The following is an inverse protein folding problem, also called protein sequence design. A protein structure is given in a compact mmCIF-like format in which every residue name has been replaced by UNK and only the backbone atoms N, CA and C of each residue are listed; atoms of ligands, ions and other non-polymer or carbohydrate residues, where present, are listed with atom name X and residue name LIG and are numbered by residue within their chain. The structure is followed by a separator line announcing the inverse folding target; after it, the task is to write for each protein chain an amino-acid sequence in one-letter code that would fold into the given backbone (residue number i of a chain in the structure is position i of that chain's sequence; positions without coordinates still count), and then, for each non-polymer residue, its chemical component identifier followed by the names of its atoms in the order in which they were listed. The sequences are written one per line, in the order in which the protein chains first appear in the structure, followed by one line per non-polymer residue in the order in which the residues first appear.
data_IF_147926199744
#
_entry.id   IF_147926199744
#
_cell.length_a   1.000
_cell.length_b   1.000
_cell.length_c   1.000
_cell.angle_alpha   90.00
_cell.angle_beta   90.00
_cell.angle_gamma   90.00
#
_symmetry.space_group_name_H-M   'P 1'
#
loop_
_entity.id
_entity.type
_entity.pdbx_description
1 polymer ?
#
# COMPACT_ATOMS: atom_id res chain seq x y z
N UNK A 1 -19.64 -18.38 1.21
CA UNK A 1 -19.54 -18.93 -0.11
C UNK A 1 -20.06 -17.75 -1.03
N UNK A 2 -20.02 -16.81 -1.61
CA UNK A 2 -20.55 -15.70 -2.67
C UNK A 2 -21.69 -16.58 -3.37
N UNK A 3 -22.75 -16.35 -3.95
CA UNK A 3 -23.50 -17.07 -4.87
C UNK A 3 -23.01 -16.60 -5.79
N UNK A 4 -22.91 -17.47 -7.08
CA UNK A 4 -22.40 -16.90 -8.06
C UNK A 4 -23.33 -15.56 -9.23
N UNK A 5 -22.36 -15.16 -10.04
CA UNK A 5 -22.84 -13.76 -10.19
C UNK A 5 -22.80 -12.61 -9.29
N UNK A 6 -23.15 -11.31 -9.70
CA UNK A 6 -22.84 -10.16 -9.28
C UNK A 6 -21.59 -9.66 -9.14
N UNK A 7 -21.28 -8.43 -8.67
CA UNK A 7 -19.74 -7.33 -9.06
C UNK A 7 -19.07 -7.41 -7.81
N UNK A 8 -17.56 -8.07 -7.94
CA UNK A 8 -16.81 -7.72 -7.38
C UNK A 8 -15.83 -6.43 -7.84
N UNK A 9 -15.56 -5.30 -6.88
CA UNK A 9 -14.78 -4.19 -7.06
C UNK A 9 -13.62 -4.27 -6.71
N UNK A 10 -12.29 -3.83 -6.92
CA UNK A 10 -11.18 -3.66 -5.71
C UNK A 10 -10.27 -2.28 -6.61
N UNK A 11 -9.72 -1.43 -5.78
CA UNK A 11 -9.18 -0.32 -5.96
C UNK A 11 -7.86 -0.84 -6.95
N UNK A 12 -7.47 0.02 -8.08
CA UNK A 12 -6.21 -0.41 -9.57
C UNK A 12 -5.09 -0.38 -8.81
N UNK A 13 -4.80 0.27 -7.63
CA UNK A 13 -3.75 -0.33 -7.06
C UNK A 13 -3.43 -1.15 -5.96
N UNK A 14 -4.22 -1.95 -5.31
CA UNK A 14 -3.91 -3.29 -4.85
C UNK A 14 -3.18 -3.68 -4.99
N UNK A 15 -2.58 -4.32 -3.59
CA UNK A 15 -1.44 -5.54 -3.78
C UNK A 15 -1.81 -6.44 -4.72
N UNK A 16 -0.67 -7.30 -5.08
CA UNK A 16 -1.10 -8.13 -5.53
C UNK A 16 -1.99 -9.77 -5.06
N UNK A 17 -1.32 -9.75 -3.80
CA UNK A 17 -2.29 -10.79 -2.55
C UNK A 17 -3.84 -10.12 -2.96
N UNK A 18 -4.50 -9.32 -3.16
CA UNK A 18 -5.59 -8.90 -3.47
C UNK A 18 -5.83 -8.80 -4.86
N UNK A 19 -5.35 -8.01 -5.84
CA UNK A 19 -6.05 -7.84 -6.95
C UNK A 19 -5.91 -9.23 -7.64
N UNK A 20 -4.68 -10.27 -7.57
CA UNK A 20 -4.86 -11.33 -8.27
C UNK A 20 -5.52 -12.26 -8.09
N UNK A 21 -6.41 -12.56 -6.41
CA UNK A 21 -7.28 -13.32 -6.07
C UNK A 21 -8.95 -12.93 -6.96
N UNK A 22 -8.70 -11.21 -6.91
CA UNK A 22 -9.58 -10.63 -7.43
C UNK A 22 -10.20 -11.02 -8.79
N UNK A 23 -8.65 -10.66 -10.12
CA UNK A 23 -8.90 -11.25 -10.84
C UNK A 23 -9.16 -12.45 -11.38
N UNK A 24 -8.77 -13.68 -10.73
CA UNK A 24 -9.01 -15.44 -10.70
C UNK A 24 -10.89 -15.25 -10.53
N UNK A 25 -11.50 -14.28 -10.17
CA UNK A 25 -12.69 -14.00 -10.15
C UNK A 25 -13.42 -14.01 -10.97
N UNK A 26 -12.81 -13.21 -12.58
CA UNK A 26 -13.61 -13.12 -13.85
C UNK A 26 -13.76 -14.57 -14.39
N UNK A 27 -14.77 -14.25 -15.32
CA UNK A 27 -16.00 -15.37 -15.47
C UNK A 27 -17.09 -16.01 -15.13
N UNK A 28 -16.84 -15.66 -13.16
CA UNK A 28 -17.84 -16.02 -12.28
C UNK A 28 -18.64 -14.94 -11.68
N UNK A 29 -18.24 -13.85 -12.14
CA UNK A 29 -18.22 -12.74 -11.34
C UNK A 29 -17.88 -11.39 -12.35
N UNK A 30 -18.25 -9.88 -12.45
CA UNK A 30 -18.26 -8.96 -12.72
C UNK A 30 -16.97 -8.30 -12.36
N UNK A 31 -16.05 -8.25 -12.33
CA UNK A 31 -14.47 -8.08 -12.01
C UNK A 31 -14.46 -6.42 -12.61
N UNK A 32 -14.36 -5.74 -11.53
CA UNK A 32 -14.02 -3.88 -12.16
C UNK A 32 -13.31 -3.25 -11.00
N UNK A 33 -12.24 -2.52 -11.48
CA UNK A 33 -11.40 -1.76 -10.78
C UNK A 33 -11.84 -0.66 -10.56
N UNK A 34 -11.89 -0.12 -9.31
CA UNK A 34 -12.30 1.63 -9.01
C UNK A 34 -10.70 2.22 -9.34
N UNK A 35 -11.09 3.01 -10.39
CA UNK A 35 -9.83 3.81 -10.40
C UNK A 35 -9.43 4.71 -9.70
N UNK A 36 -7.92 5.46 -9.23
CA UNK A 36 -7.18 6.14 -8.59
C UNK A 36 -7.32 7.56 -9.65
N UNK A 37 -7.00 8.79 -8.63
CA UNK A 37 -6.85 10.19 -8.68
C UNK A 37 -5.10 10.37 -9.23
N UNK A 38 -5.03 11.30 -9.67
CA UNK A 38 -3.48 11.53 -9.62
C UNK A 38 -2.65 11.63 -7.94
N UNK A 39 -3.16 11.88 -7.46
CA UNK A 39 -2.54 11.30 -5.37
C UNK A 39 -2.67 9.98 -5.22
N UNK A 40 -3.45 9.34 -6.11
CA UNK A 40 -3.29 7.47 -5.82
C UNK A 40 -4.29 7.42 -5.10
N UNK A 41 -5.15 8.11 -4.78
CA UNK A 41 -6.90 8.45 -3.66
C UNK A 41 -8.09 7.88 -4.58
N UNK A 42 -8.35 6.83 -4.24
CA UNK A 42 -9.89 6.25 -4.91
C UNK A 42 -10.80 7.59 -5.51
N UNK A 43 -11.18 7.31 -6.71
CA UNK A 43 -11.96 8.32 -7.01
C UNK A 43 -13.74 7.87 -6.34
N UNK A 44 -14.32 9.02 -5.33
CA UNK A 44 -15.11 8.34 -5.29
C UNK A 44 -16.62 8.71 -5.92
N UNK A 45 -16.40 9.13 -6.72
CA UNK A 45 -17.52 9.57 -7.98
C UNK A 45 -17.29 8.33 -8.73
N UNK A 46 -16.12 7.81 -9.39
CA UNK A 46 -16.48 6.60 -10.56
C UNK A 46 -16.70 5.39 -9.06
N UNK A 47 -16.27 5.33 -8.22
CA UNK A 47 -17.05 3.90 -7.46
C UNK A 47 -18.54 4.33 -7.01
N UNK A 48 -18.90 5.54 -7.27
CA UNK A 48 -20.53 5.47 -6.76
C UNK A 48 -20.96 4.72 -8.39
N UNK A 49 -20.68 5.29 -9.55
CA UNK A 49 -20.65 4.86 -10.97
C UNK A 49 -20.35 3.23 -10.81
N UNK A 50 -20.00 2.67 -10.36
CA UNK A 50 -19.50 1.18 -10.28
C UNK A 50 -20.07 0.41 -9.25
N UNK A 51 -21.17 1.12 -8.11
CA UNK A 51 -21.93 -0.10 -7.32
C UNK A 51 -23.16 0.10 -7.82
N UNK A 52 -23.57 -0.81 -7.93
CA UNK A 52 -24.41 -1.72 -8.06
C UNK A 52 -25.40 -2.65 -6.55
N UNK A 53 -27.02 -2.56 -6.92
CA UNK A 53 -27.64 -3.34 -5.95
C UNK A 53 -26.72 -4.94 -5.89
N UNK A 54 -26.26 -5.07 -7.30
CA UNK A 54 -25.77 -6.81 -7.66
C UNK A 54 -24.28 -7.00 -6.84
N UNK A 55 -23.65 -5.13 -6.49
CA UNK A 55 -22.37 -5.77 -5.88
C UNK A 55 -22.22 -6.36 -4.61
N UNK A 56 -21.26 -7.45 -4.56
CA UNK A 56 -21.00 -8.53 -3.69
C UNK A 56 -19.77 -8.21 -2.33
N UNK A 57 -18.67 -7.60 -3.16
CA UNK A 57 -17.26 -7.57 -2.43
C UNK A 57 -16.85 -5.78 -2.82
N UNK A 58 -16.52 -5.36 -2.39
CA UNK A 58 -15.42 -4.46 -2.43
C UNK A 58 -14.41 -4.31 -1.36
N UNK A 59 -13.11 -4.54 -2.51
CA UNK A 59 -12.16 -4.46 -1.78
C UNK A 59 -10.64 -3.43 -1.82
N UNK A 60 -10.31 -2.85 -0.67
CA UNK A 60 -9.20 -1.55 -0.73
C UNK A 60 -8.43 -1.57 0.64
N UNK A 61 -7.32 -0.96 -0.29
CA UNK A 61 -6.33 -1.27 0.93
C UNK A 61 -6.80 0.25 1.69
N UNK A 62 -6.72 0.16 2.87
CA UNK A 62 -6.19 1.50 4.13
C UNK A 62 -5.16 2.26 3.45
N UNK A 63 -3.87 2.00 3.34
CA UNK A 63 -2.97 2.89 2.50
C UNK A 63 -2.19 2.11 1.53
N UNK A 64 -2.10 2.87 0.55
CA UNK A 64 -1.19 2.58 -0.71
C UNK A 64 0.57 2.28 -0.23
N UNK A 65 0.76 0.76 -0.81
CA UNK A 65 2.10 1.22 -0.10
C UNK A 65 3.33 1.05 -1.26
N UNK A 66 2.95 1.79 -2.61
CA UNK A 66 3.73 2.90 -3.40
C UNK A 66 3.09 4.08 -3.16
N UNK A 67 2.26 4.72 -3.39
CA UNK A 67 2.25 6.61 -3.33
C UNK A 67 2.18 6.54 -1.77
N UNK A 68 1.81 5.69 -0.98
CA UNK A 68 1.55 6.09 0.71
C UNK A 68 0.20 6.96 0.46
N UNK A 69 -0.72 7.23 -0.60
CA UNK A 69 -2.23 7.75 -0.41
C UNK A 69 -2.75 6.62 0.94
N UNK A 70 -3.54 7.59 1.18
CA UNK A 70 -4.60 6.88 2.87
C UNK A 70 -5.88 7.12 2.19
N UNK A 71 -6.71 5.65 1.87
CA UNK A 71 -7.79 5.81 1.55
C UNK A 71 -8.94 6.68 2.14
N UNK A 72 -10.28 6.83 1.44
CA UNK A 72 -11.13 7.51 2.68
C UNK A 72 -12.44 6.37 2.95
N UNK A 73 -12.00 5.17 3.32
CA UNK A 73 -12.80 4.28 4.07
C UNK A 73 -14.03 5.05 4.79
N UNK A 74 -14.50 6.03 5.31
CA UNK A 74 -15.57 6.91 5.83
C UNK A 74 -16.69 6.50 4.81
N UNK A 75 -15.97 7.59 3.66
CA UNK A 75 -16.54 7.67 2.22
C UNK A 75 -16.99 6.49 1.31
N UNK A 76 -16.07 5.98 1.21
CA UNK A 76 -16.59 4.51 0.81
C UNK A 76 -17.63 2.91 1.50
N UNK A 77 -17.53 3.43 2.61
CA UNK A 77 -18.29 3.04 3.62
C UNK A 77 -20.10 3.29 3.21
N UNK A 78 -20.14 4.85 3.26
CA UNK A 78 -21.26 5.20 3.21
C UNK A 78 -22.05 5.29 1.80
N UNK A 79 -21.00 5.10 0.51
CA UNK A 79 -21.57 4.52 -0.19
C UNK A 79 -22.02 3.43 -0.65
N UNK A 80 -21.23 2.18 -0.41
CA UNK A 80 -21.76 0.54 -0.08
C UNK A 80 -23.08 1.08 0.85
N UNK A 81 -23.14 1.33 1.85
CA UNK A 81 -24.48 1.38 2.75
C UNK A 81 -25.54 2.09 2.41
N UNK A 82 -25.14 2.97 1.51
CA UNK A 82 -26.33 3.60 0.69
C UNK A 82 -26.98 2.68 -0.86
N UNK A 83 -25.91 1.93 -1.59
CA UNK A 83 -25.86 1.80 -2.88
C UNK A 83 -26.28 0.50 -3.08
N UNK A 84 -25.17 -0.21 -2.13
CA UNK A 84 -25.42 -2.22 -2.27
C UNK A 84 -25.01 -2.55 -0.46
N UNK A 85 -26.20 -2.18 0.35
CA UNK A 85 -25.60 -2.42 1.78
C UNK A 85 -25.18 -3.90 2.26
N UNK A 86 -25.26 -5.05 1.36
CA UNK A 86 -25.32 -6.44 1.29
C UNK A 86 -24.01 -6.68 0.74
N UNK A 87 -23.68 -5.63 0.39
CA UNK A 87 -21.85 -6.14 -0.43
C UNK A 87 -20.81 -5.56 1.49
N UNK A 88 -19.84 -6.92 0.97
CA UNK A 88 -18.85 -6.72 1.84
C UNK A 88 -17.80 -5.78 1.78
N UNK A 89 -17.10 -5.06 2.93
CA UNK A 89 -16.31 -4.38 2.68
C UNK A 89 -15.00 -5.45 3.29
N UNK A 90 -13.81 -5.25 2.28
CA UNK A 90 -12.72 -6.22 2.41
C UNK A 90 -11.82 -4.82 2.55
N UNK A 91 -11.00 -4.53 3.80
CA UNK A 91 -9.55 -3.54 3.86
C UNK A 91 -8.59 -4.49 4.06
N UNK A 92 -7.40 -4.21 3.05
CA UNK A 92 -6.21 -4.31 3.14
C UNK A 92 -5.59 -3.27 3.60
N UNK A 93 -5.35 -3.75 5.09
CA UNK A 93 -4.71 -2.60 6.33
C UNK A 93 -3.09 -2.99 7.01
N UNK A 94 -2.31 -3.80 5.97
CA UNK A 94 -0.94 -4.16 5.46
C UNK A 94 -0.39 -2.89 6.11
N UNK A 95 -0.52 -1.52 4.81
CA UNK A 95 0.64 -0.51 5.41
C UNK A 95 -0.25 0.34 6.54
N UNK A 96 -1.58 0.58 6.56
CA UNK A 96 -2.05 0.82 7.85
C UNK A 96 -2.44 0.92 9.11
N UNK A 97 -1.82 -0.58 9.57
CA UNK A 97 -2.02 -0.98 10.95
C UNK A 97 -0.73 -0.47 11.52
N UNK A 98 -0.87 0.13 13.25
CA UNK A 98 -0.49 0.55 13.53
C UNK A 98 0.14 1.94 13.28
N UNK A 99 -0.17 2.26 12.28
CA UNK A 99 0.25 3.70 11.56
C UNK A 99 -0.88 4.83 11.50
N UNK A 100 -2.33 4.42 11.46
CA UNK A 100 -3.65 4.37 11.08
C UNK A 100 -4.55 4.07 12.13
N UNK A 101 -5.58 4.89 12.75
CA UNK A 101 -6.56 4.39 13.46
C UNK A 101 -7.72 3.60 12.22
N UNK A 102 -7.98 3.02 12.63
CA UNK A 102 -9.58 2.27 12.06
C UNK A 102 -10.46 1.56 12.87
N UNK A 103 -11.94 2.23 12.85
CA UNK A 103 -12.42 1.56 13.69
C UNK A 103 -13.33 0.80 12.63
N UNK A 104 -13.44 -0.84 12.58
CA UNK A 104 -13.83 -1.80 11.82
C UNK A 104 -15.26 -1.76 11.88
N UNK A 105 -15.71 -1.37 13.24
CA UNK A 105 -16.84 -1.63 13.47
C UNK A 105 -18.00 -0.47 13.06
N UNK A 106 -17.60 0.77 13.39
CA UNK A 106 -17.72 2.20 13.40
C UNK A 106 -18.13 2.27 11.56
N UNK A 107 -17.33 1.61 10.97
CA UNK A 107 -17.37 1.92 9.09
C UNK A 107 -17.91 0.53 8.84
N UNK A 108 -18.82 -0.39 9.58
CA UNK A 108 -18.93 -1.69 8.92
C UNK A 108 -18.45 -2.07 8.00
N UNK A 109 -16.70 -2.74 8.37
CA UNK A 109 -16.19 -3.39 7.50
C UNK A 109 -15.67 -4.61 8.19
N UNK A 110 -16.13 -5.75 6.89
CA UNK A 110 -16.22 -7.34 7.11
C UNK A 110 -14.98 -8.02 7.23
N UNK A 111 -14.20 -7.34 6.67
CA UNK A 111 -12.91 -8.10 7.04
C UNK A 111 -11.45 -7.21 7.03
N UNK A 112 -10.52 -7.28 7.64
CA UNK A 112 -9.38 -6.37 7.77
C UNK A 112 -8.12 -7.33 7.84
N UNK A 113 -7.16 -7.20 6.93
CA UNK A 113 -5.73 -7.74 6.45
C UNK A 113 -4.95 -7.14 7.47
N UNK A 114 -3.94 -8.03 8.27
CA UNK A 114 -2.58 -7.35 8.48
C UNK A 114 -1.35 -8.43 8.55
N UNK A 115 0.25 -7.83 8.31
CA UNK A 115 0.91 -8.64 8.14
C UNK A 115 1.82 -8.00 9.47
N UNK A 116 2.51 -9.02 9.86
CA UNK A 116 3.50 -8.68 11.37
C UNK A 116 4.76 -8.29 10.99
N UNK A 117 5.27 -8.66 9.48
CA UNK A 117 6.73 -7.82 8.97
C UNK A 117 6.88 -6.59 8.87
N UNK A 118 5.26 -5.93 9.03
CA UNK A 118 5.31 -4.61 8.35
C UNK A 118 5.39 -3.42 9.76
N UNK A 119 5.18 -4.10 10.57
CA UNK A 119 5.58 -3.48 12.11
C UNK A 119 6.57 -4.15 13.13
N UNK A 120 7.36 -4.64 12.22
CA UNK A 120 8.70 -5.40 12.59
C UNK A 120 8.38 -6.59 13.72
N UNK A 121 7.34 -6.78 13.26
CA UNK A 121 7.43 -8.61 14.02
C UNK A 121 7.86 -9.89 12.97
N UNK A 122 7.93 -11.13 13.29
CA UNK A 122 8.17 -12.11 12.36
C UNK A 122 7.51 -12.19 10.59
N UNK A 123 8.75 -12.43 10.02
CA UNK A 123 7.33 -13.13 8.44
C UNK A 123 6.84 -13.89 8.62
N UNK A 124 6.06 -13.99 8.06
CA UNK A 124 5.33 -15.54 7.64
C UNK A 124 4.42 -15.29 8.72
N UNK A 125 3.93 -14.41 9.49
CA UNK A 125 2.67 -14.11 10.28
C UNK A 125 1.73 -13.27 9.82
N UNK A 126 0.36 -12.93 9.97
CA UNK A 126 -0.55 -12.35 9.99
C UNK A 126 -1.53 -12.43 10.25
N UNK A 127 -2.79 -11.38 10.32
CA UNK A 127 -3.75 -12.09 10.61
C UNK A 127 -5.08 -11.52 9.63
N UNK A 128 -6.28 -11.78 9.73
CA UNK A 128 -7.54 -11.88 9.10
C UNK A 128 -8.81 -11.47 10.03
N UNK A 129 -9.24 -10.56 10.56
CA UNK A 129 -10.12 -9.91 11.94
C UNK A 129 -11.33 -9.37 10.79
N UNK A 130 -12.28 -10.74 11.00
CA UNK A 130 -13.56 -10.81 10.42
C UNK A 130 -14.79 -10.31 11.42
N UNK A 131 -15.20 -9.50 10.66
CA UNK A 131 -16.77 -9.19 11.31
C UNK A 131 -17.70 -10.36 11.56
N UNK A 132 -19.00 -9.56 11.82
CA UNK A 132 -19.90 -10.55 12.22
C UNK A 132 -20.30 -11.18 11.10
N UNK A 133 -20.40 -10.23 10.12
CA UNK A 133 -21.27 -10.50 9.07
C UNK A 133 -20.29 -11.77 7.80
N UNK A 134 -18.85 -11.57 8.12
CA UNK A 134 -18.41 -12.51 7.19
C UNK A 134 -18.24 -13.94 7.41
N UNK A 135 -18.32 -14.60 6.01
CA UNK A 135 -18.33 -15.83 6.27
C UNK A 135 -17.22 -16.32 5.24
N UNK A 136 -16.14 -17.60 5.58
CA UNK A 136 -14.95 -17.55 4.60
C UNK A 136 -15.48 -18.78 4.86
N UNK A 137 -15.12 -19.44 3.32
CA UNK A 137 -14.60 -21.16 2.94
C UNK A 137 -13.41 -21.32 3.87
N UNK A 138 -13.19 -23.02 3.95
CA UNK A 138 -12.34 -23.09 4.35
C UNK A 138 -11.13 -23.46 3.28
N UNK A 139 -9.60 -22.94 2.66
CA UNK A 139 -9.18 -23.43 1.54
C UNK A 139 -8.09 -24.15 2.01
N UNK A 140 -7.81 -24.36 3.44
CA UNK A 140 -7.05 -25.50 3.93
C UNK A 140 -7.82 -26.47 4.72
N UNK A 141 -8.05 -28.05 4.20
CA UNK A 141 -8.86 -29.07 4.60
C UNK A 141 -7.89 -29.40 5.81
N UNK A 142 -8.38 -30.51 7.05
CA UNK A 142 -7.32 -31.10 7.81
C UNK A 142 -8.16 -31.26 9.24
N UNK A 143 -7.36 -30.97 10.41
CA UNK A 143 -7.61 -31.30 11.38
C UNK A 143 -8.06 -29.66 12.47
N UNK A 144 -9.09 -28.74 12.07
CA UNK A 144 -9.56 -28.40 12.07
C UNK A 144 -9.49 -26.78 13.26
N UNK A 145 -7.39 -26.56 13.10
CA UNK A 145 -6.88 -25.34 13.72
C UNK A 145 -8.03 -24.20 12.81
N UNK A 146 -7.99 -22.91 13.72
CA UNK A 146 -8.56 -21.24 13.07
C UNK A 146 -9.86 -21.66 13.12
N UNK A 147 -10.68 -21.94 14.03
CA UNK A 147 -12.17 -22.79 13.98
C UNK A 147 -12.48 -23.37 12.01
N UNK A 148 -11.64 -24.82 11.64
CA UNK A 148 -11.58 -25.27 10.47
C UNK A 148 -11.56 -24.31 9.65
N UNK A 149 -11.48 -22.93 9.43
CA UNK A 149 -10.80 -22.26 8.74
C UNK A 149 -9.43 -22.02 8.13
N UNK A 150 -8.51 -22.58 8.17
CA UNK A 150 -7.08 -22.71 8.22
C UNK A 150 -6.37 -24.20 9.00
N UNK A 151 -6.45 -25.17 8.67
CA UNK A 151 -5.78 -26.26 9.16
C UNK A 151 -4.40 -26.41 9.16
N UNK A 152 -3.93 -27.07 9.94
CA UNK A 152 -2.26 -26.90 10.32
C UNK A 152 -2.32 -26.62 11.58
N UNK A 153 -1.06 -26.88 12.25
CA UNK A 153 -0.33 -26.49 13.89
C UNK A 153 -0.43 -25.17 13.80
N UNK A 154 -1.24 -24.43 14.54
CA UNK A 154 -0.83 -23.19 15.00
C UNK A 154 0.80 -22.59 14.90
N UNK A 155 1.57 -21.51 14.38
CA UNK A 155 2.60 -21.05 14.50
C UNK A 155 2.73 -19.94 15.96
N UNK A 156 2.46 -20.95 17.23
CA UNK A 156 2.81 -20.19 18.22
C UNK A 156 3.81 -19.34 18.37
N UNK A 157 5.38 -19.49 18.04
CA UNK A 157 6.08 -18.64 18.33
C UNK A 157 6.09 -17.43 17.22
N UNK A 158 5.35 -17.35 15.99
CA UNK A 158 4.97 -16.12 14.87
C UNK A 158 3.85 -15.43 15.56
N UNK A 159 2.91 -16.61 16.35
CA UNK A 159 2.09 -15.72 16.61
C UNK A 159 2.13 -15.00 18.42
N UNK A 160 3.28 -15.13 18.84
CA UNK A 160 3.50 -14.12 19.86
C UNK A 160 4.67 -12.89 20.05
N UNK A 161 5.58 -13.52 18.86
CA UNK A 161 5.89 -12.90 18.07
C UNK A 161 4.97 -11.40 17.71
N UNK A 162 4.31 -11.49 16.85
CA UNK A 162 3.26 -10.87 16.43
C UNK A 162 2.73 -9.83 17.91
N UNK A 163 2.85 -10.49 18.61
CA UNK A 163 1.60 -9.70 19.96
C UNK A 163 2.95 -8.96 20.72
N UNK A 164 3.88 -9.46 20.85
CA UNK A 164 5.15 -8.27 21.34
C UNK A 164 6.12 -6.97 20.09
N UNK A 165 4.97 -7.58 18.72
CA UNK A 165 5.36 -6.29 18.10
C UNK A 165 4.75 -5.43 17.83
N UNK A 166 3.25 -5.55 18.38
CA UNK A 166 1.90 -4.72 18.52
C UNK A 166 2.21 -4.11 19.83
N UNK A 167 2.68 -4.72 20.32
CA UNK A 167 2.52 -4.34 22.37
C UNK A 167 4.13 -3.48 22.06
N UNK A 168 4.97 -3.18 21.67
CA UNK A 168 6.53 -2.73 21.41
C UNK A 168 6.47 -1.49 20.58
N UNK A 169 5.23 -1.43 19.32
CA UNK A 169 5.18 -0.10 18.21
C UNK A 169 4.84 1.09 18.78
N UNK A 170 5.88 1.56 18.82
CA UNK A 170 5.99 3.06 19.26
C UNK A 170 4.42 3.99 18.89
N UNK A 171 3.62 4.47 19.90
CA UNK A 171 2.50 5.01 19.33
C UNK A 171 2.84 6.53 18.93
N UNK A 172 3.96 7.04 20.03
CA UNK A 172 4.54 8.32 19.63
C UNK A 172 5.64 8.35 18.71
N UNK A 173 5.33 8.67 17.29
CA UNK A 173 6.89 8.73 16.93
C UNK A 173 6.85 10.10 15.78
N UNK A 174 8.03 10.14 15.21
CA UNK A 174 8.41 11.39 14.54
C UNK A 174 8.18 10.98 12.87
N UNK A 175 7.26 10.03 12.92
CA UNK A 175 7.63 9.27 11.39
C UNK A 175 7.52 10.72 10.29
N UNK A 176 5.95 11.10 10.29
CA UNK A 176 5.56 12.34 9.84
C UNK A 176 6.84 13.57 9.83
N UNK A 177 7.18 13.67 10.68
CA UNK A 177 8.17 14.76 10.36
C UNK A 177 9.32 14.55 9.63
N UNK A 178 9.65 13.15 10.04
CA UNK A 178 11.17 13.01 9.07
C UNK A 178 10.95 12.58 7.63
N UNK A 179 9.43 11.85 7.57
CA UNK A 179 9.37 12.50 6.02
C UNK A 179 9.35 13.65 5.16
N UNK A 180 8.61 14.37 5.80
CA UNK A 180 8.55 15.96 5.56
C UNK A 180 9.51 16.45 5.24
N UNK A 181 10.79 16.27 6.11
CA UNK A 181 12.23 17.23 6.29
C UNK A 181 12.88 15.95 5.24
N UNK A 182 12.72 14.71 4.76
CA UNK A 182 13.54 14.07 3.54
C UNK A 182 12.68 14.75 2.34
N UNK A 183 11.47 15.11 2.27
CA UNK A 183 10.74 15.46 1.01
C UNK A 183 10.94 16.86 0.13
N UNK A 184 11.61 17.52 1.50
CA UNK A 184 12.00 18.85 1.89
C UNK A 184 13.30 19.05 0.95
N UNK A 185 14.07 17.71 1.43
CA UNK A 185 15.88 17.29 0.86
C UNK A 185 15.95 17.17 -0.30
N UNK A 186 15.10 16.30 -0.69
CA UNK A 186 14.81 15.87 -2.09
C UNK A 186 13.90 17.10 -3.35
N UNK A 187 13.80 17.84 -2.74
CA UNK A 187 13.06 18.80 -3.49
C UNK A 187 14.10 20.04 -3.59
N UNK A 188 15.09 19.72 -2.92
CA UNK A 188 16.09 21.24 -2.71
C UNK A 188 17.17 20.51 -3.98
N UNK A 189 17.35 19.14 -3.61
CA UNK A 189 18.27 18.62 -4.62
C UNK A 189 18.14 18.24 -5.96
N UNK A 190 16.63 18.15 -6.21
CA UNK A 190 16.34 17.92 -7.62
C UNK A 190 16.05 18.87 -7.99
N UNK A 191 15.55 19.95 -7.55
CA UNK A 191 15.01 21.34 -8.00
C UNK A 191 13.68 20.96 -9.00
N UNK A 192 13.62 21.71 -10.19
CA UNK A 192 13.07 21.67 -11.23
C UNK A 192 12.44 20.38 -11.74
N UNK A 193 13.24 19.07 -11.68
CA UNK A 193 13.19 17.83 -11.95
C UNK A 193 12.91 17.02 -10.74
N UNK A 194 12.19 17.86 -9.99
CA UNK A 194 11.63 16.86 -8.52
C UNK A 194 10.47 16.77 -9.16
N UNK A 195 9.62 15.57 -8.70
CA UNK A 195 7.85 14.85 -9.18
C UNK A 195 7.68 14.12 -8.32
N UNK A 196 6.37 14.65 -7.29
CA UNK A 196 6.02 13.88 -6.24
C UNK A 196 5.25 12.80 -6.97
N UNK A 197 4.73 11.51 -6.32
CA UNK A 197 4.02 10.41 -6.98
C UNK A 197 3.67 9.91 -5.80
N UNK A 198 2.82 10.58 -5.38
CA UNK A 198 1.56 10.61 -4.33
C UNK A 198 0.92 12.01 -3.68
N UNK A 199 -0.04 12.15 -2.87
CA UNK A 199 -0.56 12.86 -2.44
C UNK A 199 0.43 13.88 -1.39
N UNK A 200 -0.05 15.06 -1.03
CA UNK A 200 0.98 16.21 -0.59
C UNK A 200 1.63 15.49 1.04
N UNK A 201 2.83 15.25 1.07
CA UNK A 201 3.26 14.60 2.49
C UNK A 201 3.09 15.41 3.39
N UNK A 202 2.25 16.88 3.64
CA UNK A 202 1.84 17.12 4.49
C UNK A 202 0.52 17.15 4.42
N UNK A 203 -0.46 16.55 3.95
CA UNK A 203 -2.00 16.27 4.34
C UNK A 203 -2.03 15.16 4.93
N UNK A 204 -3.56 14.93 5.12
CA UNK A 204 -4.38 13.77 6.05
C UNK A 204 -4.35 12.70 5.23
N UNK A 205 -3.79 13.16 3.97
CA UNK A 205 -4.38 11.66 3.12
C UNK A 205 -3.10 11.08 2.50
N UNK A 206 -1.90 11.70 3.54
CA UNK A 206 -1.04 11.23 3.25
C UNK A 206 -0.52 10.11 4.28
N UNK A 207 0.28 9.14 4.12
CA UNK A 207 0.55 8.14 5.04
C UNK A 207 1.97 8.45 5.81
N UNK A 208 2.26 8.36 7.18
CA UNK A 208 3.28 9.15 8.05
C UNK A 208 4.51 8.42 7.26
N UNK A 209 4.57 7.24 6.79
CA UNK A 209 6.14 6.51 6.78
C UNK A 209 5.78 6.16 5.27
N UNK A 210 5.37 6.26 4.20
CA UNK A 210 6.04 6.40 2.43
C UNK A 210 5.86 7.55 1.91
N UNK A 211 6.67 7.77 0.80
CA UNK A 211 7.18 9.07 0.59
C UNK A 211 7.76 8.54 -1.06
N UNK A 212 6.97 8.39 -2.09
CA UNK A 212 7.43 8.23 -3.22
C UNK A 212 7.56 9.31 -4.36
N UNK A 213 8.70 9.39 -4.80
CA UNK A 213 9.19 10.54 -5.45
C UNK A 213 9.91 10.03 -6.96
N UNK A 214 9.95 10.74 -8.05
CA UNK A 214 10.73 10.65 -8.94
C UNK A 214 11.94 12.01 -9.14
N UNK A 215 13.14 11.92 -9.29
CA UNK A 215 14.61 12.74 -9.21
C UNK A 215 14.87 12.56 -11.22
N UNK A 216 13.87 12.98 -11.79
CA UNK A 216 14.15 13.07 -13.26
C UNK A 216 15.67 13.65 -13.55
N UNK A 217 16.30 13.11 -14.68
CA UNK A 217 15.82 11.97 -15.46
C UNK A 217 16.68 10.93 -15.30
N UNK A 218 17.08 10.72 -13.64
CA UNK A 218 17.92 9.64 -13.20
C UNK A 218 16.95 8.21 -13.05
N UNK A 219 17.27 7.48 -13.82
CA UNK A 219 16.33 6.05 -13.71
C UNK A 219 16.81 5.53 -12.37
N UNK A 220 15.37 5.05 -11.44
CA UNK A 220 15.64 4.57 -10.09
C UNK A 220 16.45 3.47 -9.92
N UNK A 221 16.41 2.42 -11.33
CA UNK A 221 17.75 1.38 -11.18
C UNK A 221 18.90 1.80 -10.55
N UNK A 222 19.39 2.93 -11.70
CA UNK A 222 20.49 3.57 -11.55
C UNK A 222 20.51 4.12 -9.75
N UNK A 223 19.99 4.83 -9.63
CA UNK A 223 20.13 5.74 -7.95
C UNK A 223 20.00 4.39 -7.51
N UNK A 224 19.22 3.84 -7.09
CA UNK A 224 19.02 2.49 -6.40
C UNK A 224 20.44 1.58 -6.20
N UNK A 225 21.10 1.02 -7.35
CA UNK A 225 22.12 0.42 -7.01
C UNK A 225 23.64 1.69 -6.40
N UNK A 226 23.35 2.74 -7.05
CA UNK A 226 24.57 3.73 -6.56
C UNK A 226 24.40 3.88 -4.94
N UNK A 227 23.00 3.81 -4.69
CA UNK A 227 22.60 4.34 -3.04
C UNK A 227 23.11 2.73 -2.23
N UNK A 228 22.77 1.62 -2.80
CA UNK A 228 23.54 0.17 -1.68
C UNK A 228 24.86 0.15 -1.79
N UNK A 229 25.60 0.61 -2.63
CA UNK A 229 27.29 1.14 -2.10
C UNK A 229 26.77 1.71 -1.08
N UNK A 230 26.30 2.74 -0.61
CA UNK A 230 26.55 3.57 0.48
C UNK A 230 25.12 2.88 1.53
N UNK A 231 25.09 1.98 1.36
CA UNK A 231 24.17 1.32 2.43
C UNK A 231 22.83 1.90 2.91
N UNK A 232 22.02 2.87 1.55
CA UNK A 232 21.03 3.24 1.88
C UNK A 232 20.00 2.42 0.94
N UNK A 233 19.04 2.03 1.22
CA UNK A 233 18.09 0.99 0.92
C UNK A 233 16.92 1.64 0.50
N UNK A 234 16.33 1.83 -0.70
CA UNK A 234 15.37 2.00 -0.96
C UNK A 234 14.90 1.36 -2.16
N UNK A 235 13.55 1.70 -2.73
CA UNK A 235 12.89 0.73 -2.91
C UNK A 235 12.27 1.27 -5.16
N UNK A 236 12.32 0.58 -5.76
CA UNK A 236 11.43 1.33 -6.76
C UNK A 236 9.90 0.23 -6.81
N UNK A 237 8.86 1.13 -7.81
CA UNK A 237 7.68 1.04 -7.77
C UNK A 237 7.68 -0.95 -8.28
N UNK A 238 8.29 -1.30 -8.96
CA UNK A 238 8.29 -2.42 -9.28
C UNK A 238 9.64 -3.88 -8.68
N UNK A 239 9.46 -3.59 -7.30
CA UNK A 239 10.44 -4.56 -6.79
C UNK A 239 10.20 -5.99 -6.83
N UNK A 240 8.37 -5.78 -6.94
CA UNK A 240 8.09 -7.41 -7.41
C UNK A 240 8.21 -8.37 -8.20
N UNK A 241 8.72 -7.61 -9.78
CA UNK A 241 8.96 -8.31 -10.89
C UNK A 241 10.12 -8.56 -11.26
N UNK A 242 10.46 -9.40 -10.50
CA UNK A 242 11.76 -9.77 -11.46
C UNK A 242 11.89 -10.38 -12.85
N UNK A 243 12.18 -9.61 -13.33
CA UNK A 243 12.60 -10.41 -14.82
C UNK A 243 12.04 -9.33 -16.59
N UNK A 244 11.19 -8.89 -16.14
CA UNK A 244 11.09 -7.92 -17.21
C UNK A 244 10.46 -6.28 -16.35
N UNK A 245 11.29 -5.42 -17.16
CA UNK A 245 11.12 -4.09 -16.66
C UNK A 245 9.45 -3.42 -16.86
N UNK A 246 8.75 -3.79 -16.00
CA UNK A 246 6.79 -3.46 -16.14
C UNK A 246 6.92 -2.29 -15.23
N UNK A 247 6.69 -1.07 -15.75
CA UNK A 247 5.66 0.17 -15.16
C UNK A 247 5.08 -0.69 -14.09
N UNK A 248 5.44 0.10 -12.54
CA UNK A 248 4.24 -0.27 -11.23
C UNK A 248 2.76 0.39 -12.00
N UNK A 249 2.07 -0.81 -11.03
CA UNK A 249 0.67 -0.81 -11.89
C UNK A 249 0.02 0.07 -10.75
N UNK A 250 0.88 0.85 -9.49
CA UNK A 250 0.12 2.02 -9.01
C UNK A 250 0.28 3.13 -9.89
N UNK A 251 1.52 3.43 -10.10
CA UNK A 251 1.56 4.32 -10.97
C UNK A 251 1.33 4.76 -12.32
N UNK A 252 1.11 3.42 -13.09
CA UNK A 252 0.71 3.66 -13.94
C UNK A 252 -1.08 3.95 -14.03
N UNK A 253 -2.08 3.38 -12.54
CA UNK A 253 -3.44 3.57 -12.51
C UNK A 253 -3.68 5.02 -12.62
N UNK A 254 -2.78 5.75 -11.69
CA UNK A 254 -2.68 7.73 -11.47
C UNK A 254 -2.10 8.26 -12.53
N UNK A 255 -1.99 7.04 -13.69
CA UNK A 255 -1.51 7.90 -14.81
C UNK A 255 -0.01 9.14 -15.05
N UNK A 256 0.27 8.87 -14.15
CA UNK A 256 2.13 9.00 -14.33
C UNK A 256 2.66 9.00 -15.54
N UNK A 257 3.19 9.59 -15.90
CA UNK A 257 4.14 9.36 -17.78
C UNK A 257 5.06 8.49 -16.89
N UNK A 258 5.23 8.15 -18.10
CA UNK A 258 6.37 7.01 -18.14
C UNK A 258 7.62 7.29 -17.72
N UNK A 259 8.52 8.40 -18.37
CA UNK A 259 9.48 8.82 -17.83
C UNK A 259 9.79 9.08 -16.45
N UNK A 260 8.49 9.96 -15.62
CA UNK A 260 8.31 9.84 -14.50
C UNK A 260 8.67 8.44 -13.85
N UNK A 261 7.84 7.95 -14.07
CA UNK A 261 7.21 6.47 -13.54
C UNK A 261 8.67 5.49 -13.61
N UNK A 262 9.26 5.72 -14.59
CA UNK A 262 10.62 5.03 -14.97
C UNK A 262 11.88 5.21 -13.61
N UNK A 263 11.92 6.90 -12.88
CA UNK A 263 12.79 7.56 -12.11
C UNK A 263 11.64 7.51 -10.79
N UNK A 264 10.89 7.14 -10.37
CA UNK A 264 10.71 6.60 -9.42
C UNK A 264 11.13 6.11 -8.33
N UNK A 265 11.44 6.53 -6.90
CA UNK A 265 12.05 5.82 -5.89
C UNK A 265 10.62 6.06 -4.72
N UNK A 266 10.63 5.15 -3.95
CA UNK A 266 10.43 4.43 -2.83
C UNK A 266 10.73 5.05 -1.65
N UNK A 267 10.58 5.73 -0.47
CA UNK A 267 11.31 5.69 0.57
C UNK A 267 10.14 5.32 1.34
N UNK A 268 10.99 4.51 2.69
CA UNK A 268 10.03 4.20 3.51
C UNK A 268 10.26 4.36 4.86
N UNK A 269 10.10 4.78 5.83
CA UNK A 269 10.15 5.31 6.97
C UNK A 269 9.30 4.50 8.44
N UNK A 270 10.21 4.20 9.23
CA UNK A 270 9.94 3.63 10.33
C UNK A 270 9.75 4.66 11.33
N UNK A 271 9.08 4.02 13.00
CA UNK A 271 9.02 5.03 14.25
C UNK A 271 10.36 5.03 14.88
N UNK A 272 11.68 4.33 14.01
CA UNK A 272 13.09 3.89 14.59
C UNK A 272 13.72 4.62 13.59
N UNK A 273 13.26 5.82 12.70
CA UNK A 273 14.32 6.69 11.34
C UNK A 273 14.05 7.85 12.18
N UNK A 274 15.33 8.32 12.33
CA UNK A 274 15.92 9.60 13.03
C UNK A 274 16.48 10.33 11.58
N UNK A 275 16.48 11.91 11.80
CA UNK A 275 16.92 13.15 10.79
C UNK A 275 17.94 12.95 10.57
N UNK A 276 19.05 12.37 11.04
CA UNK A 276 20.51 12.30 11.02
C UNK A 276 20.89 11.36 9.93
N UNK A 277 20.13 10.11 9.77
CA UNK A 277 19.76 9.42 8.98
C UNK A 277 19.16 9.21 7.38
N UNK A 278 18.15 10.45 7.66
CA UNK A 278 17.71 10.81 6.56
C UNK A 278 18.18 12.02 5.70
N UNK A 279 19.41 12.62 6.83
CA UNK A 279 20.47 13.47 6.33
C UNK A 279 21.30 12.79 5.59
N UNK A 280 21.67 11.89 6.13
CA UNK A 280 22.96 10.67 5.51
C UNK A 280 22.57 11.24 4.30
N UNK A 281 21.12 9.84 4.03
CA UNK A 281 20.73 9.47 2.68
C UNK A 281 20.21 10.84 1.89
N UNK A 282 19.96 11.96 2.13
CA UNK A 282 19.82 12.79 1.28
C UNK A 282 21.16 13.27 0.31
N UNK A 283 22.20 13.14 1.00
CA UNK A 283 23.79 13.45 0.97
C UNK A 283 23.93 12.90 -0.38
N UNK A 284 23.85 11.75 -0.23
CA UNK A 284 23.75 10.06 -1.12
C UNK A 284 23.41 10.11 -2.14
N UNK A 285 22.38 10.74 -1.86
CA UNK A 285 21.69 11.01 -3.21
C UNK A 285 21.84 12.32 -3.82
N UNK A 286 22.12 13.32 -3.27
CA UNK A 286 22.35 14.01 -3.98
C UNK A 286 23.69 14.37 -4.74
N UNK A 287 24.93 13.43 -4.53
CA UNK A 287 25.84 13.36 -4.45
C UNK A 287 25.85 12.24 -6.34
N UNK A 288 25.28 11.05 -6.35
CA UNK A 288 24.80 10.96 -7.09
C UNK A 288 23.75 11.21 -8.36
N UNK A 289 22.69 12.22 -7.74
CA UNK A 289 22.04 12.57 -8.43
C UNK A 289 22.68 13.42 -9.57
N UNK A 290 23.95 14.44 -8.59
CA UNK A 290 24.44 15.52 -9.93
C UNK A 290 25.46 14.85 -10.85
N UNK A 291 26.08 13.22 -10.66
CA UNK A 291 26.61 12.11 -11.55
C UNK A 291 25.99 11.72 -12.30
N UNK A 292 24.78 11.15 -12.14
CA UNK A 292 23.98 10.52 -12.60
C UNK A 292 23.08 11.27 -13.90
N UNK A 293 22.78 12.65 -13.61
CA UNK A 293 21.98 13.18 -14.72
C UNK A 293 22.74 13.48 -15.58
N UNK A 294 24.01 13.59 -15.92
CA UNK A 294 24.70 13.96 -16.80
C UNK A 294 24.88 13.02 -17.90
N UNK A 295 24.52 11.67 -17.66
CA UNK A 295 24.68 10.43 -18.39
C UNK A 295 23.48 10.21 -18.78
N UNK A 296 22.00 10.87 -18.47
CA UNK A 296 21.18 10.29 -18.82
C UNK A 296 20.78 11.87 -20.11
N UNK A 297 21.53 12.19 -20.43
CA UNK A 297 21.41 13.97 -21.80
C UNK A 297 21.29 12.95 -22.87
N UNK A 298 21.75 11.85 -23.52
CA UNK A 298 21.84 11.46 -24.90
C UNK A 298 20.72 10.36 -25.06
#
# INVERSE_FOLDING_TARGET
SMQRGGRVLYTAGEHPAVAAPCESLKGTFDVQQIPYDAAGVVRLDALEELLTPDTRLICVMQVNNESGAVMPLCEIAQLRDRLCPQAMLHVDGVQGFMRLSVDMRALGIDSYALSGHKIHGPKGIGALVMGPRMRVAARMLGGGQEKALRSGTENTPGIAGLLAAIEAYPRDNNMRAVKLHLYERLREIAGENFRLNGPDPASDIAAPHILNCSLVPVRSETMLYALEGDRVYVANGSACSSRKQKLSPVLSAMNVPRRQAESAIRFSICPYTTMEQVDFAADCIARHYEMLKRYERR
#
